data_IF_346313280875
#
_entry.id   IF_346313280875
#
_cell.length_a   1.000
_cell.length_b   1.000
_cell.length_c   1.000
_cell.angle_alpha   90.00
_cell.angle_beta   90.00
_cell.angle_gamma   90.00
#
_symmetry.space_group_name_H-M   'P 1'
#
loop_
_entity.id
_entity.type
_entity.pdbx_description
1 polymer ?
#
# COMPACT_ATOMS: atom_id res chain seq x y z
N UNK A 1 -11.79 -1.99 -7.54
CA UNK A 1 -12.94 -1.33 -6.92
C UNK A 1 -14.33 -2.55 -7.76
N UNK A 2 -14.92 -2.44 -6.57
CA UNK A 2 -16.35 -2.90 -7.20
C UNK A 2 -16.86 -2.60 -8.16
N UNK A 3 -17.24 -4.01 -9.25
CA UNK A 3 -18.15 -3.26 -10.38
C UNK A 3 -18.95 -2.40 -10.52
N UNK A 4 -20.00 -2.14 -9.71
CA UNK A 4 -20.86 -0.93 -9.08
C UNK A 4 -20.29 -0.19 -8.99
N UNK A 5 -19.20 0.37 -8.94
CA UNK A 5 -18.80 1.74 -8.41
C UNK A 5 -18.26 2.31 -9.94
N UNK A 6 -17.57 1.72 -10.75
CA UNK A 6 -17.27 2.10 -11.78
C UNK A 6 -17.93 2.92 -12.73
N UNK A 7 -19.59 2.77 -12.99
CA UNK A 7 -20.39 3.63 -13.54
C UNK A 7 -19.96 5.46 -12.18
N UNK A 8 -19.68 5.16 -10.95
CA UNK A 8 -19.95 6.19 -10.26
C UNK A 8 -18.38 7.13 -10.68
N UNK A 9 -17.28 6.28 -11.71
CA UNK A 9 -16.28 6.94 -12.02
C UNK A 9 -15.73 7.31 -13.54
N UNK A 10 -17.06 7.19 -14.14
CA UNK A 10 -16.90 7.39 -15.76
C UNK A 10 -16.60 8.85 -15.46
N UNK A 11 -16.00 9.34 -16.33
CA UNK A 11 -15.81 10.22 -17.38
C UNK A 11 -15.69 10.72 -18.62
N UNK A 12 -16.50 11.72 -19.34
CA UNK A 12 -16.46 12.15 -20.73
C UNK A 12 -15.23 12.64 -20.99
N UNK A 13 -14.82 11.72 -22.16
CA UNK A 13 -13.62 12.83 -23.85
C UNK A 13 -14.54 13.01 -24.55
N UNK A 14 -13.85 14.17 -25.46
CA UNK A 14 -14.88 14.80 -26.51
C UNK A 14 -15.19 13.42 -27.22
N UNK A 15 -14.96 12.31 -27.40
CA UNK A 15 -14.58 11.10 -28.41
C UNK A 15 -15.68 9.97 -27.83
N UNK A 16 -15.06 9.97 -26.40
CA UNK A 16 -15.79 8.27 -25.44
C UNK A 16 -15.70 9.08 -24.20
N UNK A 17 -16.55 7.79 -24.01
CA UNK A 17 -16.47 7.59 -22.17
C UNK A 17 -16.07 7.05 -21.58
N UNK A 18 -14.83 7.20 -20.23
CA UNK A 18 -13.50 6.07 -20.18
C UNK A 18 -14.32 6.42 -18.29
N UNK A 19 -14.11 5.09 -17.97
CA UNK A 19 -14.05 4.50 -16.23
C UNK A 19 -12.89 4.22 -15.51
N UNK A 20 -12.79 4.17 -14.27
CA UNK A 20 -11.35 3.93 -13.87
C UNK A 20 -11.53 2.49 -13.26
N UNK A 21 -10.71 1.75 -13.45
CA UNK A 21 -10.75 0.17 -13.42
C UNK A 21 -9.96 0.13 -12.47
N UNK A 22 -8.97 0.98 -11.77
CA UNK A 22 -8.38 0.65 -10.57
C UNK A 22 -8.84 2.31 -9.84
N UNK A 23 -8.48 2.08 -8.35
CA UNK A 23 -8.84 3.29 -7.63
C UNK A 23 -8.20 4.38 -7.71
N UNK A 24 -8.18 5.93 -7.94
CA UNK A 24 -7.55 7.19 -8.10
C UNK A 24 -7.27 7.99 -7.05
N UNK A 25 -6.07 8.67 -6.75
CA UNK A 25 -6.04 9.60 -5.74
C UNK A 25 -6.99 10.53 -5.52
N UNK A 26 -7.42 10.70 -6.68
CA UNK A 26 -8.53 11.82 -6.86
C UNK A 26 -10.20 11.43 -6.03
N UNK A 27 -10.21 10.25 -5.38
CA UNK A 27 -11.78 9.97 -4.80
C UNK A 27 -11.77 10.00 -3.12
N UNK A 28 -12.79 10.80 -2.24
CA UNK A 28 -13.05 10.99 -1.05
C UNK A 28 -12.65 10.00 -0.43
N UNK A 29 -12.70 8.68 -0.66
CA UNK A 29 -12.57 7.26 -0.01
C UNK A 29 -11.37 6.50 -0.63
N UNK A 30 -10.41 7.20 -0.76
CA UNK A 30 -8.90 6.11 -1.27
C UNK A 30 -8.37 5.93 -0.12
N UNK A 31 -8.17 7.33 0.92
CA UNK A 31 -7.26 6.13 2.00
C UNK A 31 -8.17 5.84 3.04
N UNK A 32 -9.43 5.74 3.36
CA UNK A 32 -9.68 4.87 3.89
C UNK A 32 -10.31 3.43 2.98
N UNK A 33 -10.08 2.87 1.69
CA UNK A 33 -10.16 1.65 0.81
C UNK A 33 -8.74 1.71 0.69
N UNK A 34 -7.60 1.97 0.81
CA UNK A 34 -6.19 1.70 0.87
C UNK A 34 -5.57 0.94 2.65
N UNK A 35 -6.23 1.79 3.26
CA UNK A 35 -5.93 1.71 4.69
C UNK A 35 -6.27 0.30 5.52
N UNK A 36 -7.72 0.21 4.66
CA UNK A 36 -8.32 -1.03 4.55
C UNK A 36 -7.60 -2.34 3.99
N UNK A 37 -6.98 -1.86 3.04
CA UNK A 37 -6.48 -3.59 2.09
C UNK A 37 -5.18 -3.61 2.75
N UNK A 38 -4.37 -2.55 3.30
CA UNK A 38 -3.28 -2.07 4.57
C UNK A 38 -3.19 -3.23 5.62
N UNK A 39 -4.30 -2.71 6.49
CA UNK A 39 -5.06 -3.72 7.72
C UNK A 39 -4.99 -4.96 7.12
N UNK A 40 -5.80 -5.70 6.38
CA UNK A 40 -6.07 -6.53 5.90
C UNK A 40 -4.60 -7.50 5.59
N UNK A 41 -3.77 -7.12 4.71
CA UNK A 41 -2.81 -7.20 4.08
C UNK A 41 -1.28 -7.62 5.90
N UNK A 42 -1.36 -7.12 5.98
CA UNK A 42 -0.50 -6.43 7.19
C UNK A 42 -0.87 -6.65 8.69
N UNK A 43 -2.20 -7.13 8.63
CA UNK A 43 -2.22 -7.49 10.40
C UNK A 43 -1.89 -7.96 11.24
N UNK A 44 -0.93 -9.02 10.68
CA UNK A 44 -0.02 -9.77 11.32
C UNK A 44 1.61 -9.28 12.10
N UNK A 45 1.66 -7.78 10.91
CA UNK A 45 3.23 -7.23 10.82
C UNK A 45 2.50 -5.94 11.44
N UNK A 46 1.44 -4.86 11.42
CA UNK A 46 1.42 -4.13 11.85
C UNK A 46 1.12 -3.70 13.63
N UNK A 47 1.91 -2.80 13.74
CA UNK A 47 2.69 -3.01 15.48
C UNK A 47 3.65 -3.89 16.14
N UNK A 48 3.85 -5.40 14.96
CA UNK A 48 4.77 -5.76 15.40
C UNK A 48 6.32 -5.68 15.00
N UNK A 49 6.56 -5.24 13.75
CA UNK A 49 7.51 -4.81 12.90
C UNK A 49 7.55 -4.33 11.82
N UNK A 50 6.11 -3.53 11.69
CA UNK A 50 5.62 -2.81 10.37
C UNK A 50 4.85 -1.78 10.92
N UNK A 51 4.95 -0.41 10.41
CA UNK A 51 4.66 0.43 10.52
C UNK A 51 4.10 1.33 9.08
N UNK A 52 2.67 1.65 8.98
CA UNK A 52 2.55 1.74 7.22
C UNK A 52 1.71 3.03 7.14
N UNK A 53 2.10 3.92 6.30
CA UNK A 53 1.34 5.24 6.17
C UNK A 53 0.81 5.02 5.08
N UNK A 54 0.09 5.99 4.29
CA UNK A 54 -0.64 5.96 3.11
C UNK A 54 0.23 5.97 2.26
N UNK A 55 1.53 7.05 2.33
CA UNK A 55 2.47 6.93 1.34
C UNK A 55 4.06 6.01 1.52
N UNK A 56 4.25 5.90 2.86
CA UNK A 56 5.31 5.53 3.30
C UNK A 56 5.15 3.39 3.96
N UNK A 57 5.84 2.84 3.63
CA UNK A 57 6.34 1.55 4.35
C UNK A 57 6.88 1.64 5.58
N UNK A 58 7.27 1.66 6.55
CA UNK A 58 8.31 1.68 7.81
C UNK A 58 8.51 0.76 8.65
N UNK A 59 9.24 -0.65 7.86
CA UNK A 59 9.96 -1.61 8.71
C UNK A 59 10.03 -1.36 9.99
N UNK A 60 9.98 -1.95 11.04
CA UNK A 60 10.57 -1.63 12.29
C UNK A 60 11.16 -2.71 12.91
N UNK A 61 12.31 -2.98 13.52
CA UNK A 61 12.90 -4.39 14.13
C UNK A 61 13.68 -4.09 15.44
N UNK A 62 12.53 -5.19 16.09
CA UNK A 62 13.52 -4.59 17.94
C UNK A 62 14.94 -5.02 17.92
N UNK A 63 15.26 -5.59 16.93
CA UNK A 63 17.39 -6.28 17.00
C UNK A 63 17.59 -5.91 15.56
N UNK A 64 18.62 -5.68 15.85
CA UNK A 64 19.58 -5.84 14.29
C UNK A 64 19.97 -7.10 13.71
N UNK A 65 20.11 -8.05 14.38
CA UNK A 65 20.22 -9.38 13.96
C UNK A 65 18.59 -9.78 12.69
N UNK A 66 17.80 -9.37 13.23
CA UNK A 66 16.35 -10.10 13.17
C UNK A 66 15.58 -8.93 11.78
N UNK A 67 16.23 -7.70 11.59
CA UNK A 67 16.03 -6.70 10.20
C UNK A 67 15.56 -7.47 9.44
N UNK A 68 16.78 -8.60 8.74
CA UNK A 68 16.67 -8.67 7.26
C UNK A 68 15.69 -9.93 7.15
N UNK A 69 15.26 -10.64 8.43
CA UNK A 69 14.10 -11.17 8.33
C UNK A 69 12.44 -10.69 8.51
N UNK A 70 12.83 -9.61 9.14
CA UNK A 70 11.19 -9.24 9.11
C UNK A 70 10.86 -8.30 7.95
N UNK A 71 12.00 -7.66 7.34
CA UNK A 71 12.28 -7.18 6.21
C UNK A 71 11.72 -8.58 4.70
N UNK A 72 12.05 -9.42 4.94
CA UNK A 72 11.86 -10.53 4.09
C UNK A 72 10.62 -11.59 3.88
N UNK A 73 10.02 -10.89 5.39
CA UNK A 73 8.52 -11.25 5.63
C UNK A 73 7.21 -10.51 4.80
N UNK A 74 7.95 -9.34 5.54
CA UNK A 74 7.41 -7.57 4.76
C UNK A 74 7.25 -7.93 3.07
N UNK A 75 8.36 -8.07 2.42
CA UNK A 75 8.57 -8.12 0.94
C UNK A 75 7.73 -9.33 0.22
N UNK A 76 7.89 -10.26 0.88
CA UNK A 76 6.73 -11.69 0.94
C UNK A 76 5.65 -11.46 0.96
N UNK A 77 5.05 -10.71 1.70
CA UNK A 77 3.78 -10.57 1.92
C UNK A 77 3.29 -9.24 0.23
N UNK A 78 3.96 -8.45 0.26
CA UNK A 78 3.95 -7.65 -0.87
C UNK A 78 3.88 -8.06 -2.38
N UNK A 79 4.84 -9.05 -2.12
CA UNK A 79 4.69 -10.13 -3.64
C UNK A 79 3.38 -10.73 -3.57
N UNK A 80 3.05 -11.31 -2.34
CA UNK A 80 2.02 -12.38 -2.39
C UNK A 80 0.70 -11.90 -2.87
N UNK A 81 0.38 -10.20 -2.70
CA UNK A 81 -0.74 -9.32 -2.87
C UNK A 81 -0.66 -9.11 -3.84
N UNK A 82 0.34 -9.12 -5.02
CA UNK A 82 0.57 -8.20 -6.55
C UNK A 82 1.05 -6.76 -6.11
N UNK A 83 0.92 -6.51 -4.59
CA UNK A 83 1.39 -4.92 -4.54
C UNK A 83 2.35 -4.71 -5.54
N UNK A 84 2.24 -3.08 -5.75
CA UNK A 84 3.96 -2.72 -6.31
C UNK A 84 3.69 -1.14 -5.14
N UNK A 85 5.13 -1.65 -4.83
CA UNK A 85 5.75 -0.29 -4.20
C UNK A 85 6.75 0.47 -5.10
N UNK A 86 6.00 2.07 -4.81
CA UNK A 86 6.48 2.69 -5.64
C UNK A 86 8.21 3.37 -5.25
N UNK A 87 9.04 2.92 -5.68
CA UNK A 87 10.49 3.13 -5.39
C UNK A 87 10.41 4.85 -5.60
N UNK A 88 10.72 5.76 -4.41
CA UNK A 88 10.52 7.05 -4.16
C UNK A 88 12.39 7.17 -4.63
N UNK A 89 13.07 7.58 -5.60
CA UNK A 89 14.68 7.69 -5.75
C UNK A 89 15.49 8.55 -4.82
N UNK A 90 14.46 8.76 -3.78
CA UNK A 90 15.49 9.50 -2.39
C UNK A 90 15.01 9.27 -0.97
N UNK A 91 14.08 7.55 -0.95
CA UNK A 91 13.55 7.59 0.12
C UNK A 91 13.61 5.85 0.53
N UNK A 92 14.87 5.49 0.76
CA UNK A 92 14.93 4.02 1.15
C UNK A 92 15.88 4.29 2.26
N UNK A 93 15.38 4.79 3.53
CA UNK A 93 15.34 5.36 4.86
C UNK A 93 15.69 4.34 5.78
N UNK A 94 16.27 2.92 5.75
CA UNK A 94 16.39 1.64 6.69
C UNK A 94 16.89 2.64 8.21
N UNK A 95 16.05 2.66 9.40
CA UNK A 95 16.11 3.27 10.79
C UNK A 95 15.98 2.17 11.55
N UNK A 96 16.55 1.38 11.84
CA UNK A 96 16.78 0.49 13.08
C UNK A 96 16.12 1.52 14.05
N UNK A 97 15.49 1.41 14.59
CA UNK A 97 14.66 2.05 16.56
C UNK A 97 14.52 1.05 17.15
N UNK A 98 16.02 0.83 18.08
CA UNK A 98 16.51 -0.08 19.04
C UNK A 98 15.55 0.81 19.92
#
# INVERSE_FOLDING_TARGET
MNSLDEQNTTFMTNTSNFYYKIMWYRFNNVDATYQCLVDRVFSEHIGRNLEMCIDNMVVKTKTEDRHDQDLEENLGSVRKYNMILNPSPTKYSFRVQI
#
